data_IF_419395063527
#
_entry.id   IF_419395063527
#
_cell.length_a   1.000
_cell.length_b   1.000
_cell.length_c   1.000
_cell.angle_alpha   90.00
_cell.angle_beta   90.00
_cell.angle_gamma   90.00
#
_symmetry.space_group_name_H-M   'P 1'
#
loop_
_entity.id
_entity.type
_entity.pdbx_description
1 polymer ?
#
# COMPACT_ATOMS: atom_id res chain seq x y z
N UNK A 1 10.36 1.57 -12.49
CA UNK A 1 11.43 2.83 -13.38
C UNK A 1 10.97 2.52 -14.72
N UNK A 2 9.36 2.76 -14.48
CA UNK A 2 8.39 3.15 -16.07
C UNK A 2 8.93 3.72 -17.18
N UNK A 3 10.04 4.59 -16.95
CA UNK A 3 10.33 5.47 -18.16
C UNK A 3 11.53 5.15 -18.71
N UNK A 4 12.61 3.77 -17.66
CA UNK A 4 13.57 3.62 -18.14
C UNK A 4 14.09 2.86 -19.88
N UNK A 5 14.52 3.55 -20.16
CA UNK A 5 14.80 3.21 -21.43
C UNK A 5 13.60 3.21 -22.71
N UNK A 6 12.84 3.89 -22.09
CA UNK A 6 11.80 4.89 -22.99
C UNK A 6 12.54 5.67 -24.37
N UNK A 7 11.73 5.41 -25.18
CA UNK A 7 11.78 6.60 -26.83
C UNK A 7 11.02 7.61 -26.48
N UNK A 8 10.10 8.11 -25.21
CA UNK A 8 9.78 9.30 -25.02
C UNK A 8 10.40 10.25 -24.53
N UNK A 9 10.18 11.46 -25.23
CA UNK A 9 11.03 12.41 -25.34
C UNK A 9 10.73 13.18 -23.64
N UNK A 10 11.39 13.90 -22.88
CA UNK A 10 11.61 14.20 -21.43
C UNK A 10 10.18 15.48 -21.49
N UNK A 11 10.44 16.46 -22.21
CA UNK A 11 8.67 16.90 -22.48
C UNK A 11 7.42 16.37 -22.13
N UNK A 12 7.98 15.05 -22.94
CA UNK A 12 6.49 14.07 -23.03
C UNK A 12 6.42 13.45 -21.62
N UNK A 13 7.23 13.02 -21.20
CA UNK A 13 7.39 12.22 -20.18
C UNK A 13 6.74 13.36 -18.81
N UNK A 14 7.63 14.17 -18.45
CA UNK A 14 7.24 15.41 -17.91
C UNK A 14 5.72 15.75 -17.79
N UNK A 15 5.14 15.87 -18.76
CA UNK A 15 3.45 16.23 -19.23
C UNK A 15 2.56 14.99 -18.96
N UNK A 16 3.18 14.11 -18.99
CA UNK A 16 2.37 12.72 -18.23
C UNK A 16 2.81 12.66 -16.71
N UNK A 17 3.87 13.00 -16.14
CA UNK A 17 3.83 13.01 -14.84
C UNK A 17 3.39 14.57 -14.01
N UNK A 18 3.21 15.96 -14.59
CA UNK A 18 2.74 17.27 -14.11
C UNK A 18 3.77 17.29 -13.64
N UNK A 19 5.12 17.40 -13.78
CA UNK A 19 6.20 18.20 -14.11
C UNK A 19 6.91 19.02 -14.16
N UNK A 20 7.10 19.94 -13.41
CA UNK A 20 8.21 21.38 -14.54
C UNK A 20 9.61 20.90 -14.54
N UNK A 21 9.91 19.95 -14.05
CA UNK A 21 11.49 19.68 -13.69
C UNK A 21 11.59 18.07 -13.89
N UNK A 22 12.47 17.68 -14.37
CA UNK A 22 13.38 15.95 -13.70
C UNK A 22 14.39 15.99 -13.52
N UNK A 23 14.49 15.47 -12.66
CA UNK A 23 16.11 15.30 -12.19
C UNK A 23 16.67 14.11 -12.65
N UNK A 24 17.86 13.58 -13.60
CA UNK A 24 18.44 12.73 -13.93
C UNK A 24 19.89 12.32 -13.61
N UNK A 25 20.06 11.13 -13.25
CA UNK A 25 21.13 10.87 -12.67
C UNK A 25 21.68 9.19 -13.40
N UNK A 26 23.14 8.93 -13.02
CA UNK A 26 23.38 7.68 -13.15
C UNK A 26 24.34 7.82 -11.84
N UNK A 27 24.36 6.42 -11.35
CA UNK A 27 25.65 5.91 -10.31
C UNK A 27 26.62 4.63 -10.52
N UNK A 28 27.71 4.71 -10.61
CA UNK A 28 28.63 3.79 -10.79
C UNK A 28 29.17 3.69 -9.79
N UNK A 29 29.57 2.17 -9.34
CA UNK A 29 30.48 1.91 -8.42
C UNK A 29 31.88 1.07 -8.80
N UNK A 30 32.67 1.49 -7.81
CA UNK A 30 34.01 0.94 -8.14
C UNK A 30 34.43 0.26 -6.83
N UNK A 31 34.47 -0.53 -6.27
CA UNK A 31 34.87 -0.96 -4.78
C UNK A 31 34.12 -0.14 -4.16
N UNK A 32 34.84 0.21 -2.90
CA UNK A 32 33.70 1.35 -2.32
C UNK A 32 33.67 3.01 -2.55
N UNK A 33 33.85 2.70 -3.38
CA UNK A 33 34.01 4.42 -4.32
C UNK A 33 32.66 4.53 -5.22
N UNK A 34 31.77 5.27 -5.06
CA UNK A 34 30.67 6.09 -5.61
C UNK A 34 30.71 6.78 -6.33
N UNK A 35 30.19 7.14 -7.90
CA UNK A 35 30.66 8.21 -8.48
C UNK A 35 28.98 8.27 -8.87
N UNK A 36 28.64 9.75 -8.60
CA UNK A 36 27.43 9.71 -8.57
C UNK A 36 26.97 11.21 -9.81
N UNK A 37 26.50 10.96 -11.11
CA UNK A 37 26.08 12.48 -11.63
C UNK A 37 24.81 12.62 -11.50
N UNK A 38 24.08 13.56 -11.02
CA UNK A 38 22.81 14.04 -11.08
C UNK A 38 22.87 15.70 -11.82
N UNK A 39 21.76 15.53 -12.64
CA UNK A 39 21.27 17.00 -13.51
C UNK A 39 20.01 17.40 -13.06
N UNK A 40 18.94 18.70 -13.05
CA UNK A 40 18.05 18.75 -12.80
C UNK A 40 17.49 19.66 -14.44
N UNK A 41 16.85 19.46 -15.29
CA UNK A 41 16.41 19.42 -16.57
C UNK A 41 15.13 20.34 -16.25
N UNK A 42 14.77 21.53 -17.45
CA UNK A 42 13.71 22.29 -16.95
C UNK A 42 12.86 21.30 -18.05
N UNK A 43 11.60 20.80 -17.78
CA UNK A 43 11.24 20.04 -18.86
C UNK A 43 10.45 20.78 -19.96
N UNK A 44 9.98 21.70 -20.23
CA UNK A 44 8.89 22.62 -21.16
C UNK A 44 10.39 22.73 -22.17
N UNK A 45 11.71 22.88 -22.15
CA UNK A 45 12.57 23.33 -23.15
C UNK A 45 13.61 22.47 -22.92
N UNK A 46 14.00 21.13 -22.62
CA UNK A 46 14.73 20.37 -22.23
C UNK A 46 16.52 20.99 -21.83
N UNK A 47 15.99 22.20 -20.42
CA UNK A 47 16.99 22.84 -20.37
C UNK A 47 18.07 22.55 -19.06
N UNK A 48 18.80 22.02 -18.88
CA UNK A 48 19.87 22.14 -17.74
C UNK A 48 19.84 23.17 -17.20
N UNK A 49 19.29 22.76 -15.88
CA UNK A 49 19.17 23.92 -14.57
C UNK A 49 20.34 23.85 -13.34
N UNK A 50 20.64 23.02 -14.07
CA UNK A 50 22.09 21.87 -12.46
C UNK A 50 22.41 21.11 -13.30
N UNK A 51 23.28 20.90 -13.15
CA UNK A 51 24.35 19.33 -13.65
C UNK A 51 25.44 19.21 -12.26
N UNK A 52 25.84 17.97 -11.89
CA UNK A 52 27.05 17.91 -11.16
C UNK A 52 27.28 16.60 -11.01
N UNK A 53 28.84 16.43 -10.68
CA UNK A 53 29.00 15.04 -10.40
C UNK A 53 29.82 14.55 -9.11
N UNK A 54 29.50 13.66 -8.59
CA UNK A 54 30.05 13.37 -7.37
C UNK A 54 30.83 12.20 -6.76
N UNK A 55 31.83 12.35 -6.46
CA UNK A 55 33.12 11.09 -6.14
C UNK A 55 33.71 10.97 -5.00
N UNK A 56 32.85 9.88 -4.15
CA UNK A 56 32.98 9.37 -2.82
C UNK A 56 32.83 8.24 -2.68
N UNK A 57 33.13 8.19 -1.31
CA UNK A 57 33.41 7.03 -0.66
C UNK A 57 31.85 6.34 -0.39
N UNK A 58 31.52 4.72 -0.25
CA UNK A 58 30.04 4.64 -0.11
C UNK A 58 29.72 5.24 1.55
N UNK A 59 30.97 5.22 2.27
CA UNK A 59 30.35 5.48 3.68
C UNK A 59 30.12 7.35 3.77
N UNK A 60 29.57 8.07 2.66
CA UNK A 60 29.55 9.50 2.16
C UNK A 60 28.16 8.82 1.56
N UNK A 61 27.68 8.45 1.16
CA UNK A 61 26.58 8.32 0.16
C UNK A 61 25.28 9.37 0.97
N UNK A 62 24.95 8.61 2.10
CA UNK A 62 23.91 9.85 2.87
C UNK A 62 23.98 11.73 2.93
N UNK A 63 25.16 11.49 3.19
CA UNK A 63 25.77 13.29 3.04
C UNK A 63 25.35 13.77 1.80
N UNK A 64 25.75 12.55 0.80
CA UNK A 64 25.51 13.30 -0.27
C UNK A 64 24.33 13.53 -1.10
N UNK A 65 23.40 12.24 -0.64
CA UNK A 65 22.23 12.85 -1.03
C UNK A 65 21.70 14.16 -0.28
N UNK A 66 21.83 14.23 0.62
CA UNK A 66 21.38 15.45 1.74
C UNK A 66 21.64 16.73 0.70
N UNK A 67 23.34 16.65 0.31
CA UNK A 67 24.06 17.81 -0.93
C UNK A 67 22.90 17.95 -1.94
N UNK A 68 22.77 16.71 -2.33
CA UNK A 68 22.28 16.74 -3.69
C UNK A 68 20.75 17.31 -3.88
N UNK A 69 19.81 17.00 -2.38
CA UNK A 69 18.57 17.46 -1.95
C UNK A 69 18.59 18.72 -1.85
N UNK A 70 19.86 19.06 -0.97
CA UNK A 70 19.63 20.68 -1.16
C UNK A 70 19.88 21.90 -2.17
N UNK A 71 21.04 20.93 -2.99
CA UNK A 71 21.14 21.54 -4.12
C UNK A 71 19.91 21.94 -5.34
N UNK A 72 18.94 20.72 -5.55
CA UNK A 72 18.01 20.78 -6.27
C UNK A 72 17.31 21.84 -5.21
N UNK A 73 17.13 21.03 -4.09
CA UNK A 73 16.04 22.58 -3.65
C UNK A 73 16.60 24.05 -3.91
N UNK A 74 17.76 24.51 -4.07
CA UNK A 74 18.18 25.62 -4.18
C UNK A 74 17.93 26.16 -5.81
N UNK A 75 17.98 25.22 -6.19
CA UNK A 75 17.95 25.75 -8.09
C UNK A 75 17.03 25.86 -8.21
N UNK A 76 15.60 24.68 -7.84
CA UNK A 76 14.56 25.23 -7.83
C UNK A 76 13.89 26.38 -7.30
N UNK A 77 14.37 27.54 -6.07
CA UNK A 77 14.16 28.35 -5.60
C UNK A 77 13.15 27.87 -4.78
N UNK A 78 13.05 26.51 -3.94
CA UNK A 78 12.20 26.24 -3.11
C UNK A 78 13.19 26.67 -1.32
N UNK A 79 12.00 27.39 -0.70
CA UNK A 79 12.66 27.34 1.11
C UNK A 79 12.38 26.52 1.43
N UNK A 80 13.46 26.08 2.02
CA UNK A 80 13.55 24.50 2.82
C UNK A 80 12.66 25.14 4.49
N UNK A 81 11.69 24.38 4.90
CA UNK A 81 11.45 24.95 6.38
C UNK A 81 12.62 24.04 7.22
N UNK A 82 12.45 24.95 8.40
CA UNK A 82 13.29 24.86 9.63
C UNK A 82 13.41 23.23 9.94
N UNK A 83 12.25 22.45 9.52
CA UNK A 83 12.04 20.88 9.89
C UNK A 83 12.48 19.98 8.53
N UNK A 84 12.88 20.52 7.52
CA UNK A 84 13.16 20.10 6.50
C UNK A 84 14.88 20.24 6.52
N UNK A 85 15.34 21.41 6.99
CA UNK A 85 16.32 21.46 6.89
C UNK A 85 16.90 20.89 8.37
N UNK A 86 16.37 20.58 9.27
CA UNK A 86 16.60 19.64 10.41
C UNK A 86 17.17 17.78 9.73
N UNK A 87 15.67 17.79 9.03
CA UNK A 87 16.12 16.87 8.67
C UNK A 87 17.00 15.87 7.77
N UNK A 88 17.50 16.90 6.70
CA UNK A 88 18.25 16.96 6.50
C UNK A 88 19.94 17.04 6.90
N UNK A 89 19.58 17.35 7.98
CA UNK A 89 21.15 18.01 9.24
C UNK A 89 21.18 16.98 10.00
N UNK A 90 20.03 16.20 10.18
CA UNK A 90 20.18 15.01 11.23
C UNK A 90 20.99 13.89 10.74
N UNK A 91 21.89 13.66 10.40
CA UNK A 91 22.71 12.77 9.87
C UNK A 91 22.92 11.95 10.88
N UNK A 92 22.14 10.65 10.78
CA UNK A 92 22.26 9.36 11.67
C UNK A 92 23.69 9.19 11.16
N UNK A 93 24.33 8.48 11.84
CA UNK A 93 25.11 7.88 11.20
C UNK A 93 25.15 5.95 11.00
N UNK A 94 24.19 5.97 9.92
CA UNK A 94 23.76 5.28 9.24
C UNK A 94 24.74 3.86 9.22
N UNK A 95 24.85 2.73 9.53
CA UNK A 95 25.48 1.69 8.94
C UNK A 95 25.47 1.35 7.09
N UNK A 96 26.31 2.09 6.74
CA UNK A 96 25.75 1.58 5.48
C UNK A 96 25.58 0.55 4.68
N UNK A 97 26.38 -0.70 5.10
CA UNK A 97 25.48 -2.33 5.28
C UNK A 97 24.30 -2.51 5.27
N UNK A 98 23.74 -1.83 6.89
CA UNK A 98 22.35 -1.82 7.06
C UNK A 98 21.42 -0.91 6.09
N UNK A 99 21.48 0.17 5.56
CA UNK A 99 20.54 0.76 4.59
C UNK A 99 20.91 0.64 3.58
N UNK A 100 22.11 -0.32 2.85
CA UNK A 100 21.87 -1.07 1.69
C UNK A 100 21.11 -1.95 1.65
N UNK A 101 21.12 -3.05 2.95
CA UNK A 101 20.02 -4.03 3.11
C UNK A 101 18.57 -3.65 3.36
N UNK A 102 18.04 -2.29 3.95
CA UNK A 102 17.31 -1.61 4.07
C UNK A 102 16.94 -1.02 2.80
N UNK A 103 17.05 -0.78 1.94
CA UNK A 103 17.00 -0.24 0.23
C UNK A 103 16.25 -1.61 -0.55
N UNK A 104 17.13 -3.00 -0.16
CA UNK A 104 16.98 -3.83 -0.89
C UNK A 104 15.22 -4.38 -0.45
N UNK A 105 15.14 -4.20 1.17
CA UNK A 105 13.94 -4.68 1.61
C UNK A 105 13.37 -3.90 0.90
N UNK A 106 12.97 -2.76 0.57
CA UNK A 106 12.24 -1.70 0.58
C UNK A 106 11.61 -2.06 -1.67
N UNK A 107 12.87 -2.58 -2.31
CA UNK A 107 12.87 -3.00 -3.52
C UNK A 107 11.85 -4.38 -3.34
N UNK A 108 11.91 -5.15 -2.34
CA UNK A 108 10.86 -6.29 -2.65
C UNK A 108 9.95 -5.97 -2.00
N UNK A 109 9.57 -5.24 -0.81
CA UNK A 109 8.40 -4.81 -0.51
C UNK A 109 8.08 -4.05 -1.56
N UNK A 110 7.70 -3.11 -2.40
CA UNK A 110 7.54 -2.80 -3.77
C UNK A 110 6.87 -3.33 -4.39
N UNK A 111 7.29 -4.88 -4.84
CA UNK A 111 6.84 -5.86 -5.87
C UNK A 111 5.54 -6.20 -5.27
N UNK A 112 5.50 -6.55 -4.35
CA UNK A 112 3.89 -6.92 -3.35
C UNK A 112 3.32 -8.82 -3.88
N UNK A 113 4.09 -9.07 -4.07
CA UNK A 113 3.77 -11.04 -4.15
C UNK A 113 4.84 -11.67 -3.73
N UNK A 114 4.22 -12.74 -2.97
CA UNK A 114 4.62 -13.24 -1.50
C UNK A 114 5.90 -13.70 -1.32
N UNK A 115 6.56 -13.83 -2.59
CA UNK A 115 8.10 -14.52 -2.81
C UNK A 115 8.94 -12.83 -2.57
N UNK A 116 8.51 -12.10 -3.08
CA UNK A 116 9.29 -10.77 -2.80
C UNK A 116 9.42 -10.15 -1.53
N UNK A 117 7.93 -10.22 -0.73
CA UNK A 117 7.74 -9.59 0.70
C UNK A 117 8.27 -10.82 1.49
N UNK A 118 8.64 -12.25 1.49
CA UNK A 118 9.50 -12.89 1.89
C UNK A 118 11.12 -11.96 2.05
N UNK A 119 11.28 -12.17 0.70
CA UNK A 119 12.78 -11.56 0.80
C UNK A 119 12.71 -9.66 1.40
N UNK A 120 11.99 -9.07 1.56
CA UNK A 120 11.80 -8.14 2.06
C UNK A 120 12.06 -8.13 3.48
N UNK A 121 10.71 -8.95 4.53
CA UNK A 121 11.42 -9.51 5.71
C UNK A 121 12.86 -9.49 5.86
N UNK A 122 13.07 -10.85 5.13
CA UNK A 122 14.40 -11.41 5.14
C UNK A 122 15.82 -10.14 5.08
N UNK A 123 15.34 -9.26 4.31
CA UNK A 123 16.45 -8.07 4.27
C UNK A 123 16.47 -7.28 5.45
N UNK A 124 15.25 -6.87 5.75
CA UNK A 124 15.33 -5.73 7.36
C UNK A 124 15.96 -6.60 8.32
N UNK A 125 15.81 -8.26 7.99
CA UNK A 125 16.08 -8.70 9.60
C UNK A 125 18.30 -8.88 9.34
N UNK A 126 18.16 -8.61 8.12
CA UNK A 126 19.32 -9.19 8.14
C UNK A 126 20.26 -7.54 8.30
N UNK A 127 19.60 -6.16 8.01
CA UNK A 127 19.69 -4.80 8.33
C UNK A 127 19.36 -4.95 9.49
N UNK A 128 18.70 -5.36 10.40
CA UNK A 128 19.09 -5.09 11.55
C UNK A 128 20.21 -6.05 12.45
N UNK A 129 20.49 -7.00 11.70
CA UNK A 129 21.46 -7.45 12.09
C UNK A 129 23.12 -7.35 11.84
N UNK A 130 23.22 -6.20 11.29
CA UNK A 130 23.91 -5.50 11.09
C UNK A 130 24.28 -3.95 11.51
N UNK A 131 22.61 -3.33 12.03
CA UNK A 131 22.58 -2.01 13.02
C UNK A 131 21.53 -2.05 13.55
N UNK A 132 21.43 -2.84 15.03
CA UNK A 132 20.46 -3.55 15.65
C UNK A 132 19.58 -1.70 16.28
N UNK A 133 19.82 -0.73 15.87
CA UNK A 133 19.12 0.48 16.09
C UNK A 133 18.58 0.92 14.94
N UNK A 134 18.39 0.69 13.67
CA UNK A 134 17.88 0.84 12.96
C UNK A 134 16.25 1.16 12.46
N UNK A 135 15.87 2.30 13.18
CA UNK A 135 14.51 2.81 13.37
C UNK A 135 13.45 2.27 11.83
N UNK A 136 14.29 2.85 10.26
CA UNK A 136 14.31 2.72 8.96
C UNK A 136 13.76 1.28 8.94
N UNK A 137 14.80 0.45 9.02
CA UNK A 137 14.77 -1.40 9.22
C UNK A 137 13.38 -1.52 9.94
N UNK A 138 13.23 -1.24 11.15
CA UNK A 138 11.99 -1.74 11.84
C UNK A 138 10.84 -1.36 11.26
N UNK A 139 10.93 -0.14 10.81
CA UNK A 139 9.61 0.38 10.50
C UNK A 139 9.50 -0.81 8.76
N UNK A 140 9.99 -0.54 8.11
CA UNK A 140 9.95 -1.46 6.76
C UNK A 140 9.41 -2.82 7.23
N UNK A 141 10.09 -3.32 8.16
CA UNK A 141 10.04 -4.79 9.05
C UNK A 141 8.44 -4.68 9.11
N UNK A 142 7.53 -3.95 10.01
CA UNK A 142 6.45 -3.58 10.04
C UNK A 142 5.62 -3.55 8.89
N UNK A 143 5.89 -2.91 7.61
CA UNK A 143 5.26 -2.92 6.84
C UNK A 143 4.99 -3.78 5.72
N UNK A 144 6.20 -4.68 6.22
CA UNK A 144 6.82 -6.29 5.40
C UNK A 144 5.22 -7.07 6.04
N UNK A 145 5.35 -6.72 7.44
CA UNK A 145 4.63 -8.26 8.11
C UNK A 145 2.97 -7.43 7.53
N UNK A 146 2.82 -6.37 7.60
CA UNK A 146 1.49 -6.08 7.67
C UNK A 146 0.92 -6.37 6.53
N UNK A 147 1.44 -6.31 4.82
CA UNK A 147 1.50 -6.75 3.81
C UNK A 147 0.97 -7.89 3.96
N UNK A 148 1.42 -8.87 4.19
CA UNK A 148 1.20 -10.42 4.79
C UNK A 148 -0.17 -11.01 5.45
N UNK A 149 -0.73 -9.80 5.68
CA UNK A 149 -1.98 -10.16 6.74
C UNK A 149 -3.25 -10.00 5.46
N UNK A 150 -3.67 -11.21 5.70
CA UNK A 150 -4.45 -11.18 4.73
C UNK A 150 -4.54 -11.51 3.12
N UNK A 151 -3.23 -10.97 2.67
CA UNK A 151 -3.18 -11.64 1.46
C UNK A 151 -2.78 -13.12 1.27
N UNK A 152 -1.67 -13.42 2.51
CA UNK A 152 -0.48 -15.16 2.51
C UNK A 152 -1.10 -15.48 4.03
N UNK A 153 -1.26 -14.62 4.22
CA UNK A 153 -1.27 -14.97 6.45
C UNK A 153 -2.19 -14.54 7.38
N UNK A 154 -2.53 -15.52 8.41
CA UNK A 154 -3.42 -14.97 9.22
C UNK A 154 -3.32 -13.62 9.68
N UNK A 155 -4.19 -12.73 10.20
CA UNK A 155 -3.91 -11.27 10.75
C UNK A 155 -2.89 -11.37 12.52
N UNK A 156 -3.65 -12.51 12.90
CA UNK A 156 -3.17 -13.13 14.17
C UNK A 156 -1.97 -13.73 14.81
N UNK A 157 -1.07 -14.13 13.21
CA UNK A 157 0.06 -14.57 13.28
C UNK A 157 1.01 -13.51 13.03
N UNK A 158 0.95 -12.55 12.33
CA UNK A 158 1.76 -11.43 11.62
C UNK A 158 1.69 -9.73 11.68
N UNK A 159 0.26 -9.91 12.23
CA UNK A 159 -0.05 -8.25 13.06
C UNK A 159 1.08 -8.21 14.34
N UNK A 160 0.86 -9.21 15.24
CA UNK A 160 1.63 -8.91 16.75
C UNK A 160 3.42 -8.79 16.18
N UNK A 161 3.75 -9.28 15.81
CA UNK A 161 4.89 -8.77 14.70
C UNK A 161 5.44 -7.82 14.15
N UNK A 162 4.47 -7.39 13.45
CA UNK A 162 4.35 -5.44 12.72
C UNK A 162 4.55 -4.62 13.95
N UNK A 163 3.06 -4.70 15.00
CA UNK A 163 3.23 -4.32 16.35
C UNK A 163 4.28 -3.68 16.73
N UNK A 164 5.35 -4.99 17.29
CA UNK A 164 6.12 -5.27 17.89
C UNK A 164 7.69 -4.30 17.05
N UNK A 165 8.07 -4.60 15.95
CA UNK A 165 8.56 -3.82 15.09
C UNK A 165 8.31 -2.05 14.96
N UNK A 166 6.94 -2.10 14.97
CA UNK A 166 6.82 -0.40 14.72
C UNK A 166 6.91 0.29 16.19
N UNK A 167 6.47 -0.28 17.32
CA UNK A 167 6.80 0.04 18.45
C UNK A 167 8.66 0.27 18.61
N UNK A 168 9.27 -0.75 18.22
CA UNK A 168 10.91 -0.52 18.44
C UNK A 168 11.52 0.74 17.48
N UNK A 169 10.58 0.84 16.09
CA UNK A 169 10.98 2.08 15.51
C UNK A 169 11.16 3.46 16.07
N UNK A 170 9.73 3.86 16.66
CA UNK A 170 8.98 4.78 17.70
C UNK A 170 10.22 4.78 18.79
N UNK A 171 10.41 3.34 19.68
CA UNK A 171 11.49 3.73 20.88
C UNK A 171 12.59 4.13 19.89
N UNK A 172 13.11 3.99 18.81
CA UNK A 172 14.36 4.45 18.74
C UNK A 172 14.31 6.09 18.29
N UNK A 173 13.12 6.09 17.28
CA UNK A 173 13.14 7.44 16.63
C UNK A 173 11.76 8.07 16.75
N UNK A 174 11.25 8.79 17.61
CA UNK A 174 9.63 9.03 17.79
C UNK A 174 9.51 9.77 16.84
N UNK A 175 10.34 10.63 15.62
CA UNK A 175 10.32 11.73 14.80
C UNK A 175 10.13 11.16 13.26
N UNK A 176 10.02 9.41 13.48
CA UNK A 176 10.01 8.91 12.04
C UNK A 176 8.64 8.73 11.75
N UNK A 177 8.29 9.47 10.50
CA UNK A 177 6.94 9.48 9.61
C UNK A 177 6.50 8.13 9.17
N UNK A 178 7.62 7.36 8.77
CA UNK A 178 7.26 5.81 8.32
C UNK A 178 6.81 5.15 9.29
N UNK A 179 7.31 5.12 10.35
CA UNK A 179 6.93 4.53 11.32
C UNK A 179 5.26 4.80 11.97
N UNK A 180 4.86 6.14 12.06
CA UNK A 180 4.05 6.56 12.66
C UNK A 180 2.53 6.62 10.94
N UNK A 181 3.08 6.57 10.24
CA UNK A 181 1.99 5.43 9.06
C UNK A 181 1.91 4.34 8.99
N UNK A 182 3.00 3.51 9.63
CA UNK A 182 2.42 2.32 9.47
C UNK A 182 1.64 1.68 10.87
N UNK A 183 1.98 2.20 12.12
CA UNK A 183 1.13 2.43 12.71
C UNK A 183 -0.71 2.88 12.64
N UNK A 184 -0.25 3.80 12.00
CA UNK A 184 -1.63 4.23 11.46
C UNK A 184 -2.68 3.30 10.59
N UNK A 185 -2.13 2.17 9.87
CA UNK A 185 -2.75 1.51 9.13
C UNK A 185 -2.93 0.10 9.92
N UNK A 186 -1.64 -0.01 11.23
CA UNK A 186 -2.00 -1.07 11.63
C UNK A 186 -3.54 -1.21 12.53
N UNK A 187 -3.47 0.07 13.24
CA UNK A 187 -4.79 0.57 13.91
C UNK A 187 -5.86 0.52 13.18
N UNK A 188 -5.52 1.34 12.09
CA UNK A 188 -7.13 1.59 11.26
C UNK A 188 -7.65 0.07 10.80
N UNK A 189 -6.60 -1.29 10.44
CA UNK A 189 -7.11 -2.50 9.74
C UNK A 189 -7.05 -3.80 10.46
N UNK A 190 -6.99 -3.28 12.05
CA UNK A 190 -6.22 -4.91 13.03
C UNK A 190 -6.58 -4.84 13.99
N UNK A 191 -6.21 -3.28 14.48
CA UNK A 191 -6.58 -2.90 16.54
C UNK A 191 -8.34 -2.31 16.55
N UNK A 192 -8.71 -1.34 15.49
CA UNK A 192 -9.68 -1.03 15.10
C UNK A 192 -9.80 -0.11 15.96
N UNK A 193 -8.67 0.68 16.70
CA UNK A 193 -8.43 1.71 17.09
C UNK A 193 -8.46 3.01 16.39
N UNK A 194 -9.34 3.77 15.98
CA UNK A 194 -9.87 5.00 15.63
C UNK A 194 -9.23 5.78 15.78
N UNK A 195 -9.47 6.19 17.34
CA UNK A 195 -8.54 7.35 17.78
C UNK A 195 -6.98 7.14 17.44
N UNK A 196 -6.45 6.27 18.16
CA UNK A 196 -5.09 6.00 17.83
C UNK A 196 -4.92 6.25 16.08
N UNK A 197 -5.11 5.40 15.49
CA UNK A 197 -5.37 5.68 13.78
C UNK A 197 -5.04 7.47 13.31
N UNK A 198 -6.27 7.90 13.74
CA UNK A 198 -6.19 9.63 13.19
C UNK A 198 -5.31 10.18 13.72
N UNK A 199 -4.57 9.94 14.90
CA UNK A 199 -3.65 10.56 16.05
C UNK A 199 -2.16 10.07 15.03
N UNK A 200 -2.01 8.51 14.83
CA UNK A 200 -0.68 8.55 14.32
C UNK A 200 -0.58 8.93 13.07
N UNK A 201 -1.92 8.85 11.51
CA UNK A 201 -1.87 9.20 10.55
C UNK A 201 -1.87 10.83 10.26
N UNK A 202 -2.37 11.59 11.36
CA UNK A 202 -2.09 12.82 11.27
C UNK A 202 -0.54 13.47 11.42
N UNK A 203 0.10 12.60 12.59
CA UNK A 203 1.03 12.56 13.10
C UNK A 203 2.46 12.25 11.95
N UNK A 204 2.09 11.51 11.51
CA UNK A 204 2.76 11.04 10.23
C UNK A 204 2.78 12.40 8.87
N UNK A 205 1.66 12.63 8.69
CA UNK A 205 1.65 14.21 7.48
C UNK A 205 2.66 15.08 8.22
N UNK A 206 2.08 15.24 9.40
CA UNK A 206 2.74 16.81 10.56
C UNK A 206 4.53 16.48 10.31
N UNK A 207 5.12 14.92 10.38
CA UNK A 207 6.26 14.62 10.32
C UNK A 207 7.03 15.07 8.67
N UNK A 208 6.07 14.54 7.98
CA UNK A 208 6.47 14.80 6.58
C UNK A 208 5.33 15.02 5.96
N UNK A 209 5.11 16.17 5.36
CA UNK A 209 3.68 16.69 4.82
C UNK A 209 3.51 15.90 2.70
N UNK A 210 5.17 15.63 2.65
CA UNK A 210 5.09 15.27 1.32
C UNK A 210 5.29 13.39 1.05
N UNK A 211 5.17 13.05 2.38
CA UNK A 211 4.72 11.62 2.64
C UNK A 211 3.78 11.10 1.70
N UNK A 212 3.69 10.38 0.44
CA UNK A 212 2.52 9.98 -0.53
C UNK A 212 1.63 8.94 0.78
N UNK A 213 2.60 7.59 0.46
CA UNK A 213 1.88 6.40 1.42
C UNK A 213 1.07 7.06 3.11
N UNK A 214 1.27 7.72 3.61
CA UNK A 214 0.87 8.43 4.56
C UNK A 214 -0.31 9.39 4.49
N UNK A 215 -0.88 10.07 2.90
CA UNK A 215 -1.79 10.65 2.34
C UNK A 215 -2.93 9.30 2.16
N UNK A 216 -1.92 8.52 1.57
CA UNK A 216 -3.07 7.18 1.71
C UNK A 216 -3.57 6.39 2.67
N UNK A 217 -2.68 5.68 3.07
CA UNK A 217 -3.27 5.29 4.50
C UNK A 217 -4.67 5.90 5.53
N UNK A 218 -4.00 7.34 5.72
CA UNK A 218 -5.22 8.64 5.87
C UNK A 218 -6.39 8.50 5.40
N UNK A 219 -5.91 8.32 3.75
CA UNK A 219 -7.46 8.27 2.73
C UNK A 219 -8.19 7.26 3.53
N UNK A 220 -7.78 6.12 3.14
CA UNK A 220 -8.32 4.72 3.43
C UNK A 220 -8.73 5.02 4.93
N UNK A 221 -8.11 5.13 5.48
CA UNK A 221 -8.84 5.24 7.55
C UNK A 221 -10.14 6.23 7.17
N UNK A 222 -10.08 7.28 6.35
CA UNK A 222 -11.55 8.19 6.20
C UNK A 222 -12.37 7.89 5.91
N UNK A 223 -11.82 6.66 4.57
CA UNK A 223 -12.87 5.96 3.61
C UNK A 223 -13.85 5.07 4.64
N UNK A 224 -12.96 4.25 5.25
CA UNK A 224 -13.31 3.44 6.42
C UNK A 224 -14.45 3.85 7.61
N UNK A 225 -14.20 4.94 7.67
CA UNK A 225 -15.35 5.75 8.37
C UNK A 225 -16.51 6.40 7.45
N UNK A 226 -16.50 6.54 6.74
CA UNK A 226 -17.35 7.02 5.09
C UNK A 226 -17.48 9.03 5.50
N UNK A 227 -16.07 9.22 5.19
CA UNK A 227 -15.36 10.71 5.05
C UNK A 227 -15.06 11.03 4.03
N UNK A 228 -16.08 11.02 2.59
CA UNK A 228 -15.75 10.58 1.62
C UNK A 228 -15.04 12.35 1.10
N UNK A 229 -15.50 12.73 1.77
CA UNK A 229 -14.53 14.14 0.59
C UNK A 229 -13.42 14.68 1.19
N UNK A 230 -13.30 14.01 2.27
CA UNK A 230 -11.87 14.47 3.21
C UNK A 230 -10.67 13.15 2.78
N UNK A 231 -11.12 11.74 2.44
CA UNK A 231 -10.42 10.62 1.99
C UNK A 231 -10.38 10.85 0.85
N UNK A 232 -11.20 11.30 -0.28
CA UNK A 232 -10.70 12.14 -1.57
C UNK A 232 -10.07 13.15 -1.59
N UNK A 233 -9.90 13.67 -0.96
CA UNK A 233 -8.50 15.01 -0.69
C UNK A 233 -7.39 14.59 -0.51
N UNK A 234 -7.06 13.67 0.96
CA UNK A 234 -5.87 13.38 0.84
C UNK A 234 -5.73 12.08 -0.32
N UNK A 235 -6.33 11.41 -0.46
CA UNK A 235 -5.82 10.31 -1.91
C UNK A 235 -5.58 10.81 -2.95
N UNK A 236 -5.94 11.84 -3.23
CA UNK A 236 -5.42 13.32 -4.50
C UNK A 236 -3.96 13.33 -4.61
N UNK A 237 -4.03 13.93 -2.68
CA UNK A 237 -2.60 14.30 -2.56
C UNK A 237 -1.66 13.19 -2.32
N UNK A 238 -1.80 12.02 -2.14
CA UNK A 238 -0.83 10.82 -2.34
C UNK A 238 -0.23 10.87 -3.99
N UNK A 239 -1.83 10.74 -4.64
CA UNK A 239 -1.00 10.59 -6.39
C UNK A 239 -0.44 12.20 -6.79
N UNK A 240 -0.54 13.36 -6.18
CA UNK A 240 0.32 14.26 -6.71
C UNK A 240 1.29 14.24 -6.04
N UNK A 241 1.81 13.48 -5.46
CA UNK A 241 3.02 13.45 -4.55
C UNK A 241 3.76 11.93 -4.98
N UNK A 242 3.20 11.02 -5.34
CA UNK A 242 3.22 9.73 -6.24
C UNK A 242 2.56 9.16 -7.12
N UNK A 243 2.61 9.80 -8.56
CA UNK A 243 1.77 9.29 -9.56
C UNK A 243 2.28 8.42 -10.56
N UNK A 244 3.27 7.64 -9.65
CA UNK A 244 3.77 6.15 -10.15
C UNK A 244 3.61 4.95 -9.09
N UNK A 245 2.60 5.11 -7.87
CA UNK A 245 2.41 4.20 -6.70
C UNK A 245 1.57 3.34 -7.34
N UNK A 246 1.33 2.15 -7.92
CA UNK A 246 0.63 1.60 -8.30
C UNK A 246 -0.35 0.98 -6.87
N UNK A 247 0.62 0.89 -5.74
CA UNK A 247 -0.39 1.52 -4.37
C UNK A 247 -1.38 2.02 -4.81
N UNK A 248 -1.38 3.09 -4.34
CA UNK A 248 -1.89 4.11 -4.05
C UNK A 248 -3.62 4.43 -5.32
N UNK A 249 -3.24 3.54 -6.63
CA UNK A 249 -4.27 3.95 -7.21
C UNK A 249 -5.58 2.30 -7.17
N UNK A 250 -4.65 1.14 -6.54
CA UNK A 250 -5.23 0.39 -6.09
C UNK A 250 -5.87 0.48 -5.07
N UNK A 251 -5.73 1.27 -3.83
CA UNK A 251 -6.26 1.86 -2.25
C UNK A 251 -7.12 2.56 -2.82
N UNK A 252 -7.24 3.60 -3.92
CA UNK A 252 -8.14 4.45 -4.40
C UNK A 252 -9.39 3.85 -4.74
N UNK A 253 -8.96 3.01 -5.90
CA UNK A 253 -9.92 2.19 -6.08
C UNK A 253 -10.94 1.58 -5.25
N UNK A 254 -10.46 0.69 -4.62
CA UNK A 254 -10.94 0.52 -3.40
C UNK A 254 -12.17 1.74 -2.28
N UNK A 255 -11.67 3.08 -2.38
CA UNK A 255 -11.98 3.92 -1.59
C UNK A 255 -13.01 4.14 -2.27
N UNK A 256 -13.21 4.48 -3.62
CA UNK A 256 -14.38 4.90 -4.29
C UNK A 256 -14.58 3.70 -4.84
N UNK A 257 -14.81 2.69 -4.53
CA UNK A 257 -16.03 1.73 -4.92
C UNK A 257 -16.59 1.29 -3.58
N UNK A 258 -15.97 1.67 -2.08
CA UNK A 258 -16.74 1.79 -1.03
C UNK A 258 -17.74 3.19 -0.58
N UNK A 259 -17.24 4.34 -1.43
CA UNK A 259 -18.16 5.61 -1.83
C UNK A 259 -18.96 5.82 -2.53
N UNK A 260 -18.72 4.23 -3.30
CA UNK A 260 -19.96 4.00 -4.95
C UNK A 260 -19.55 4.91 -5.97
N UNK A 261 -19.09 5.19 -5.78
CA UNK A 261 -18.10 6.30 -7.42
C UNK A 261 -17.59 5.01 -8.26
N UNK A 262 -18.11 4.36 -8.89
CA UNK A 262 -18.03 2.69 -9.72
C UNK A 262 -17.06 3.68 -10.73
N UNK A 263 -17.69 4.71 -11.49
CA UNK A 263 -16.95 5.12 -12.63
C UNK A 263 -15.04 5.57 -12.14
N UNK A 264 -14.85 6.33 -11.24
CA UNK A 264 -13.98 6.69 -10.65
C UNK A 264 -12.85 5.45 -10.03
N UNK A 265 -13.72 4.15 -9.36
CA UNK A 265 -13.02 3.06 -9.23
C UNK A 265 -12.22 2.53 -10.38
N UNK A 266 -12.87 2.49 -11.79
CA UNK A 266 -12.36 1.72 -12.78
C UNK A 266 -11.33 2.63 -13.43
N UNK A 267 -11.74 3.99 -12.99
CA UNK A 267 -10.27 4.62 -13.33
C UNK A 267 -8.55 4.40 -12.73
N UNK A 268 -9.15 4.78 -11.54
CA UNK A 268 -8.24 3.43 -10.44
C UNK A 268 -7.45 2.79 -10.72
N UNK A 269 -8.68 1.65 -10.67
CA UNK A 269 -7.82 0.43 -10.98
C UNK A 269 -7.29 0.03 -12.05
N UNK A 270 -7.61 0.83 -13.96
CA UNK A 270 -7.49 0.60 -14.76
C UNK A 270 -6.04 1.50 -14.59
N UNK A 271 -5.42 2.40 -13.94
CA UNK A 271 -4.56 2.98 -13.82
C UNK A 271 -3.38 2.16 -12.81
N UNK A 272 -3.79 1.40 -11.59
CA UNK A 272 -2.90 0.49 -10.97
C UNK A 272 -2.32 -0.85 -12.17
N UNK A 273 -3.07 -1.09 -12.86
CA UNK A 273 -3.04 -2.15 -13.77
C UNK A 273 -1.88 -1.62 -14.92
N UNK A 274 -2.24 0.01 -15.66
CA UNK A 274 -1.06 0.03 -16.00
C UNK A 274 0.24 0.52 -16.08
N UNK A 275 0.71 0.82 -14.48
CA UNK A 275 1.47 0.85 -13.77
C UNK A 275 2.24 -0.76 -13.27
N UNK A 276 1.45 -1.55 -13.02
CA UNK A 276 1.80 -2.89 -12.09
C UNK A 276 0.32 -4.02 -13.01
N UNK A 277 0.93 -4.42 -14.32
CA UNK A 277 -0.05 -5.53 -14.74
C UNK A 277 -0.27 -6.16 -14.06
N UNK A 278 0.51 -6.86 -13.01
CA UNK A 278 0.44 -8.26 -12.66
C UNK A 278 0.28 -8.35 -11.18
N UNK A 279 -0.58 -6.90 -10.45
CA UNK A 279 -0.55 -6.66 -9.37
C UNK A 279 -2.04 -7.20 -9.16
N UNK A 280 -2.00 -8.33 -8.64
CA UNK A 280 -3.42 -8.97 -8.29
C UNK A 280 -4.89 -8.20 -7.45
N UNK A 281 -4.23 -7.92 -6.79
CA UNK A 281 -5.39 -6.98 -6.25
C UNK A 281 -6.11 -5.84 -7.09
N UNK A 282 -5.39 -5.13 -7.59
CA UNK A 282 -6.04 -4.22 -8.86
C UNK A 282 -7.33 -4.71 -9.58
N UNK A 283 -6.82 -6.19 -10.38
CA UNK A 283 -7.51 -6.86 -11.02
C UNK A 283 -8.62 -7.40 -10.06
N UNK A 284 -8.53 -7.51 -9.02
CA UNK A 284 -9.76 -8.10 -7.60
C UNK A 284 -10.19 -6.90 -7.83
N UNK A 285 -10.11 -5.69 -7.12
CA UNK A 285 -10.79 -4.38 -6.81
C UNK A 285 -11.66 -4.41 -8.47
N UNK A 286 -11.02 -4.00 -9.82
CA UNK A 286 -11.72 -3.83 -10.42
C UNK A 286 -13.01 -5.01 -10.99
N UNK A 287 -12.44 -6.07 -10.40
CA UNK A 287 -13.61 -7.58 -10.37
C UNK A 287 -14.82 -7.40 -9.54
N UNK A 288 -14.62 -6.54 -8.79
CA UNK A 288 -15.31 -5.96 -7.61
C UNK A 288 -16.75 -4.70 -7.62
N UNK A 289 -15.89 -4.02 -8.86
CA UNK A 289 -16.45 -2.44 -8.89
C UNK A 289 -16.94 -3.42 -10.22
N UNK A 290 -17.30 -3.93 -10.73
CA UNK A 290 -17.61 -4.19 -12.76
C UNK A 290 -18.76 -5.56 -11.86
N UNK A 291 -18.67 -6.29 -10.77
CA UNK A 291 -20.07 -6.83 -10.51
C UNK A 291 -20.90 -5.86 -10.00
N UNK A 292 -20.62 -4.57 -9.38
CA UNK A 292 -21.34 -3.79 -8.79
C UNK A 292 -22.11 -2.65 -10.00
N UNK A 293 -21.61 -2.54 -11.17
CA UNK A 293 -22.19 -1.71 -12.56
C UNK A 293 -22.76 -3.10 -13.33
N UNK A 294 -22.61 -4.14 -12.64
CA UNK A 294 -23.62 -5.03 -13.81
C UNK A 294 -22.45 -5.65 -15.02
N UNK A 295 -21.63 -5.39 -14.75
CA UNK A 295 -20.93 -6.19 -16.14
C UNK A 295 -19.74 -7.15 -15.73
N UNK A 296 -20.79 -8.29 -15.52
CA UNK A 296 -20.75 -9.85 -14.93
C UNK A 296 -19.54 -10.17 -16.24
N UNK A 297 -19.79 -10.11 -17.27
CA UNK A 297 -18.52 -11.26 -17.75
C UNK A 297 -17.19 -10.31 -17.58
N UNK A 298 -16.96 -9.29 -17.95
CA UNK A 298 -15.78 -8.78 -17.40
C UNK A 298 -15.27 -8.78 -15.92
N UNK A 299 -16.15 -8.87 -14.98
CA UNK A 299 -15.81 -9.06 -13.70
C UNK A 299 -15.23 -10.21 -13.24
N UNK A 300 -15.90 -11.17 -14.05
CA UNK A 300 -15.53 -12.51 -14.03
C UNK A 300 -14.13 -12.66 -14.50
N UNK A 301 -13.75 -11.79 -16.06
CA UNK A 301 -12.04 -12.14 -16.32
C UNK A 301 -11.64 -11.30 -16.02
N UNK A 302 -11.64 -10.11 -15.26
CA UNK A 302 -10.26 -10.22 -14.26
C UNK A 302 -10.53 -10.53 -12.95
N UNK A 303 -10.97 -11.09 -12.19
CA UNK A 303 -11.43 -12.12 -11.15
C UNK A 303 -10.75 -13.28 -11.07
N UNK A 304 -10.96 -13.76 -12.29
CA UNK A 304 -10.04 -15.07 -13.04
C UNK A 304 -8.09 -14.08 -12.80
N UNK A 305 -8.32 -13.06 -13.62
CA UNK A 305 -6.61 -12.74 -13.81
C UNK A 305 -5.80 -12.74 -12.89
N UNK A 306 -6.81 -11.84 -11.34
CA UNK A 306 -6.57 -11.52 -10.51
C UNK A 306 -5.87 -13.13 -9.63
N UNK A 307 -6.60 -13.70 -10.00
CA UNK A 307 -6.53 -15.54 -8.91
C UNK A 307 -5.82 -16.18 -9.68
N UNK A 308 -4.98 -15.71 -11.03
CA UNK A 308 -4.07 -16.64 -11.88
C UNK A 308 -2.87 -15.50 -11.55
N UNK A 309 -2.48 -14.63 -11.18
CA UNK A 309 -1.48 -13.91 -10.71
C UNK A 309 -0.87 -14.23 -9.28
N UNK A 310 -1.61 -14.43 -7.87
CA UNK A 310 -1.79 -14.64 -6.87
C UNK A 310 -2.23 -15.91 -6.54
N UNK A 311 -1.65 -17.19 -5.89
CA UNK A 311 -2.50 -17.86 -4.96
C UNK A 311 -3.09 -17.34 -4.01
N UNK A 312 -2.89 -15.79 -3.38
CA UNK A 312 -3.71 -15.30 -1.97
C UNK A 312 -4.94 -15.51 -2.26
N UNK A 313 -5.79 -16.24 -1.39
CA UNK A 313 -6.64 -16.93 -0.55
C UNK A 313 -8.17 -15.62 -0.94
N UNK A 314 -7.59 -14.00 -0.53
CA UNK A 314 -8.17 -13.18 -1.21
C UNK A 314 -8.57 -12.84 -2.66
N UNK A 315 -7.45 -13.42 -3.33
CA UNK A 315 -8.21 -13.07 -4.63
C UNK A 315 -8.61 -14.18 -5.55
N UNK A 316 -8.74 -15.32 -4.37
CA UNK A 316 -10.01 -16.35 -5.03
C UNK A 316 -10.71 -16.36 -4.47
N UNK A 317 -10.88 -16.01 -3.46
CA UNK A 317 -12.19 -15.50 -2.84
C UNK A 317 -13.66 -14.22 -3.73
N UNK A 318 -12.75 -13.39 -4.23
CA UNK A 318 -13.20 -12.39 -5.24
C UNK A 318 -13.77 -13.30 -6.07
N UNK A 319 -12.87 -14.14 -6.85
CA UNK A 319 -13.24 -14.68 -8.04
C UNK A 319 -14.73 -15.49 -7.79
N UNK A 320 -14.76 -16.22 -6.55
CA UNK A 320 -16.14 -17.05 -5.91
C UNK A 320 -17.41 -15.89 -6.36
N UNK A 321 -16.88 -14.42 -5.48
CA UNK A 321 -17.78 -13.67 -5.73
C UNK A 321 -18.33 -13.09 -6.95
N UNK A 322 -17.18 -13.55 -7.76
CA UNK A 322 -17.67 -12.58 -9.13
C UNK A 322 -18.57 -13.68 -9.63
N UNK A 323 -18.03 -15.05 -9.76
CA UNK A 323 -18.91 -16.38 -10.35
C UNK A 323 -20.27 -16.14 -9.66
N UNK A 324 -20.56 -16.05 -8.48
CA UNK A 324 -21.05 -15.88 -7.93
C UNK A 324 -22.89 -15.29 -8.79
N UNK A 325 -21.64 -13.58 -8.69
CA UNK A 325 -22.99 -12.92 -9.23
C UNK A 325 -23.41 -12.88 -10.39
N UNK A 326 -22.48 -13.86 -11.01
CA UNK A 326 -22.52 -13.81 -12.87
C UNK A 326 -23.36 -15.22 -13.21
N UNK A 327 -24.34 -15.39 -11.89
CA UNK A 327 -24.65 -16.91 -11.91
C UNK A 327 -24.37 -18.64 -12.13
N UNK A 328 -22.81 -17.90 -12.02
CA UNK A 328 -22.00 -19.37 -12.79
C UNK A 328 -22.14 -20.29 -11.15
N UNK A 329 -23.32 -20.16 -10.00
CA UNK A 329 -23.76 -21.15 -9.43
C UNK A 329 -22.18 -22.18 -9.25
N UNK A 330 -21.83 -23.31 -10.01
CA UNK A 330 -21.34 -24.86 -10.10
C UNK A 330 -19.74 -24.08 -9.47
N UNK A 331 -19.58 -23.19 -10.35
CA UNK A 331 -18.31 -22.61 -10.36
C UNK A 331 -17.79 -21.80 -8.84
N UNK A 332 -18.43 -20.91 -8.45
CA UNK A 332 -18.68 -20.35 -7.14
C UNK A 332 -18.51 -21.33 -5.64
N UNK A 333 -19.08 -22.84 -5.95
CA UNK A 333 -19.41 -23.19 -4.75
C UNK A 333 -18.50 -24.31 -5.11
N UNK A 334 -17.58 -24.41 -6.27
CA UNK A 334 -16.16 -25.37 -6.03
C UNK A 334 -14.94 -24.39 -5.61
N UNK A 335 -15.01 -23.06 -6.05
CA UNK A 335 -14.26 -22.03 -4.94
C UNK A 335 -14.20 -21.86 -3.72
N UNK A 336 -15.69 -21.67 -3.23
CA UNK A 336 -15.80 -21.46 -1.71
C UNK A 336 -15.70 -22.70 -1.09
N UNK A 337 -15.82 -24.18 -1.54
CA UNK A 337 -15.23 -25.48 -1.01
C UNK A 337 -13.86 -26.03 -1.33
N UNK A 338 -13.19 -25.29 -2.62
CA UNK A 338 -11.67 -25.42 -2.04
C UNK A 338 -11.18 -24.75 -1.13
N UNK A 339 -11.36 -23.40 -0.87
CA UNK A 339 -11.45 -22.44 -0.23
C UNK A 339 -11.58 -23.26 1.51
N UNK A 340 -12.43 -23.60 1.43
CA UNK A 340 -12.72 -24.18 3.13
C UNK A 340 -12.38 -25.61 3.25
N UNK A 341 -11.88 -26.27 2.26
CA UNK A 341 -10.96 -27.21 2.12
C UNK A 341 -9.78 -27.63 2.97
N UNK A 342 -9.10 -26.14 2.23
CA UNK A 342 -7.55 -25.99 2.74
C UNK A 342 -7.43 -25.14 4.11
N UNK A 343 -8.47 -24.69 4.59
CA UNK A 343 -8.13 -24.30 6.20
C UNK A 343 -6.99 -24.76 6.96
N UNK A 344 -7.25 -26.11 6.91
CA UNK A 344 -6.09 -26.48 7.68
C UNK A 344 -4.30 -26.57 7.36
N UNK A 345 -4.63 -26.65 5.93
CA UNK A 345 -3.22 -26.24 5.57
C UNK A 345 -2.61 -25.25 4.83
N UNK A 346 -3.38 -23.94 5.36
CA UNK A 346 -2.90 -22.60 4.60
C UNK A 346 -4.30 -21.70 5.34
N UNK A 347 -3.81 -20.63 5.45
CA UNK A 347 -4.88 -19.68 5.46
C UNK A 347 -5.57 -19.33 4.54
N UNK A 348 -6.82 -19.05 4.50
CA UNK A 348 -7.79 -18.74 3.95
C UNK A 348 -8.30 -17.14 4.34
N UNK A 349 -8.93 -16.61 3.64
CA UNK A 349 -9.63 -15.30 4.14
C UNK A 349 -11.31 -15.46 4.60
N UNK A 350 -11.34 -15.42 5.95
CA UNK A 350 -12.73 -15.58 5.92
C UNK A 350 -13.69 -14.56 5.59
N UNK A 351 -13.81 -13.16 5.05
CA UNK A 351 -14.18 -12.26 4.37
C UNK A 351 -14.94 -12.78 3.09
N UNK A 352 -14.06 -13.34 2.60
CA UNK A 352 -14.30 -13.26 1.34
C UNK A 352 -14.91 -14.91 0.89
N UNK A 353 -15.03 -15.85 1.79
CA UNK A 353 -15.31 -16.66 1.96
C UNK A 353 -17.23 -16.16 2.29
N UNK A 354 -16.70 -15.45 3.27
CA UNK A 354 -18.37 -15.42 3.41
C UNK A 354 -19.28 -14.42 2.57
N UNK A 355 -18.35 -13.33 1.86
CA UNK A 355 -19.13 -12.46 0.45
C UNK A 355 -19.37 -13.48 -0.33
N UNK A 356 -18.75 -14.35 -0.88
CA UNK A 356 -19.27 -15.96 -1.76
C UNK A 356 -20.45 -16.66 -1.54
N UNK A 357 -20.13 -17.28 -0.19
CA UNK A 357 -21.87 -17.78 0.22
C UNK A 357 -23.04 -16.75 0.29
N UNK A 358 -22.72 -15.70 0.63
CA UNK A 358 -23.81 -14.20 0.72
C UNK A 358 -24.59 -14.56 -0.43
N UNK A 359 -23.73 -14.22 -1.50
CA UNK A 359 -24.24 -14.08 -3.00
C UNK A 359 -24.64 -15.52 -3.72
N UNK A 360 -24.18 -16.50 -2.99
CA UNK A 360 -25.15 -17.34 -3.06
C UNK A 360 -26.53 -17.87 -2.36
N UNK A 361 -27.00 -17.13 -1.61
CA UNK A 361 -27.99 -16.93 -0.82
C UNK A 361 -27.89 -17.69 0.49
N UNK A 362 -26.80 -18.21 0.82
CA UNK A 362 -26.38 -18.99 1.79
C UNK A 362 -26.07 -17.72 3.15
N UNK A 363 -27.21 -16.91 3.80
CA UNK A 363 -27.05 -16.26 4.66
C UNK A 363 -26.48 -16.45 5.66
N UNK A 364 -26.86 -17.76 6.29
CA UNK A 364 -26.08 -18.45 7.51
C UNK A 364 -24.44 -18.86 7.36
N UNK A 365 -24.41 -19.37 6.75
CA UNK A 365 -23.28 -19.64 6.32
C UNK A 365 -22.35 -18.24 6.20
N UNK A 366 -22.82 -17.59 5.84
CA UNK A 366 -22.32 -16.15 5.57
C UNK A 366 -21.71 -15.51 6.77
N UNK A 367 -22.84 -15.35 7.67
CA UNK A 367 -22.45 -15.09 8.82
C UNK A 367 -21.24 -15.79 9.64
N UNK A 368 -21.26 -17.20 9.32
CA UNK A 368 -20.41 -18.06 10.41
C UNK A 368 -18.85 -17.39 9.65
N UNK A 369 -18.67 -17.40 8.48
CA UNK A 369 -17.70 -16.47 7.85
C UNK A 369 -17.25 -14.76 8.18
N UNK A 370 -18.25 -14.66 8.63
CA UNK A 370 -18.27 -12.62 8.86
C UNK A 370 -17.32 -13.34 10.46
N UNK A 371 -18.55 -13.78 11.21
CA UNK A 371 -17.87 -13.79 12.83
C UNK A 371 -16.58 -14.59 12.78
N UNK A 372 -16.01 -15.30 11.85
CA UNK A 372 -14.68 -15.52 12.07
C UNK A 372 -13.85 -14.98 11.21
N UNK A 373 -14.54 -14.11 10.30
CA UNK A 373 -13.01 -12.69 10.26
C UNK A 373 -13.26 -11.49 11.02
N UNK A 374 -14.32 -11.55 12.11
CA UNK A 374 -14.02 -10.95 12.87
C UNK A 374 -13.13 -11.47 14.42
N UNK A 375 -13.28 -12.56 14.33
CA UNK A 375 -12.24 -13.59 15.45
C UNK A 375 -11.12 -13.85 15.21
N UNK A 376 -10.74 -13.51 13.50
CA UNK A 376 -9.31 -13.85 12.96
C UNK A 376 -8.58 -12.57 12.78
N UNK A 377 -9.41 -10.97 12.57
CA UNK A 377 -8.91 -9.88 12.83
C UNK A 377 -8.60 -9.99 11.27
N UNK A 378 -9.53 -10.34 10.47
CA UNK A 378 -9.27 -10.00 8.72
C UNK A 378 -9.29 -8.87 8.60
N UNK A 379 -8.38 -8.37 7.66
CA UNK A 379 -7.99 -7.03 7.60
C UNK A 379 -9.12 -6.17 6.90
N UNK A 380 -10.04 -7.29 5.93
CA UNK A 380 -11.08 -6.80 5.14
C UNK A 380 -12.17 -6.64 6.01
N UNK A 381 -12.23 -6.31 7.42
CA UNK A 381 -13.17 -6.09 8.24
C UNK A 381 -13.22 -4.48 8.43
N UNK A 382 -12.19 -3.74 8.07
CA UNK A 382 -12.67 -2.02 8.30
C UNK A 382 -13.17 -1.85 7.04
N UNK A 383 -13.27 -2.49 6.22
CA UNK A 383 -14.83 -2.02 4.67
C UNK A 383 -15.84 -2.22 4.63
N UNK A 384 -16.61 -3.13 5.98
CA UNK A 384 -17.49 -3.67 6.28
C UNK A 384 -18.90 -3.01 6.05
N UNK A 385 -18.16 -1.73 7.08
CA UNK A 385 -19.35 -0.63 7.31
C UNK A 385 -20.08 -0.44 6.17
N UNK A 386 -18.94 0.12 4.83
CA UNK A 386 -19.69 0.62 3.79
C UNK A 386 -19.73 -0.61 2.62
N UNK A 387 -18.65 -1.86 2.53
CA UNK A 387 -19.08 -2.52 1.56
C UNK A 387 -20.23 -2.45 0.98
N UNK A 388 -20.82 -2.50 -0.41
CA UNK A 388 -21.97 -2.68 -0.84
C UNK A 388 -21.97 -4.47 -1.62
N UNK A 389 -21.03 -4.94 -1.55
CA UNK A 389 -21.42 -7.11 -1.47
C UNK A 389 -22.26 -7.04 -0.13
N UNK A 390 -22.20 -6.01 0.89
CA UNK A 390 -22.98 -6.68 2.51
C UNK A 390 -24.20 -5.41 2.48
N UNK A 391 -24.75 -5.23 1.68
CA UNK A 391 -26.20 -4.60 1.22
C UNK A 391 -27.62 -5.50 1.44
N UNK A 392 -26.81 -6.76 1.46
CA UNK A 392 -28.50 -7.66 1.01
C UNK A 392 -28.68 -7.77 3.11
N UNK A 393 -27.95 -7.76 3.74
CA UNK A 393 -27.59 -8.02 4.91
C UNK A 393 -27.68 -6.87 6.17
N UNK A 394 -27.32 -5.56 5.65
CA UNK A 394 -27.42 -4.63 6.37
C UNK A 394 -28.31 -4.27 7.48
N UNK A 395 -29.79 -4.36 7.23
CA UNK A 395 -30.71 -5.08 8.32
C UNK A 395 -30.75 -6.05 9.02
N UNK A 396 -29.80 -6.71 8.55
CA UNK A 396 -29.72 -7.79 9.89
C UNK A 396 -29.23 -7.59 11.20
N UNK A 397 -30.19 -7.97 12.44
CA UNK A 397 -29.53 -7.94 13.54
C UNK A 397 -27.87 -8.46 13.79
N UNK A 398 -27.05 -9.75 13.39
CA UNK A 398 -25.85 -10.20 13.13
C UNK A 398 -24.98 -9.60 12.11
N UNK A 399 -25.01 -8.70 11.48
CA UNK A 399 -24.59 -7.43 10.97
C UNK A 399 -24.18 -6.70 11.91
N UNK A 400 -25.26 -6.18 12.47
CA UNK A 400 -25.31 -4.75 13.44
C UNK A 400 -24.68 -5.26 14.64
N UNK A 401 -24.28 -6.88 15.03
CA UNK A 401 -23.67 -7.17 16.34
C UNK A 401 -21.98 -6.83 15.98
N UNK A 402 -21.67 -7.50 14.57
CA UNK A 402 -20.46 -7.43 13.91
C UNK A 402 -19.84 -5.94 14.18
N UNK A 403 -21.26 -5.11 12.94
CA UNK A 403 -20.63 -3.72 13.45
C UNK A 403 -20.39 -2.86 14.34
N UNK A 404 -21.39 -2.97 15.76
CA UNK A 404 -20.81 -2.98 16.83
C UNK A 404 -19.55 -2.97 18.04
N UNK A 405 -19.47 -3.97 17.66
CA UNK A 405 -17.98 -4.69 18.38
C UNK A 405 -16.86 -4.43 17.65
N UNK A 406 -16.65 -4.09 16.02
CA UNK A 406 -15.76 -3.50 15.29
C UNK A 406 -15.80 -1.66 16.12
N UNK A 407 -16.77 -1.44 16.63
CA UNK A 407 -16.94 -0.25 17.53
C UNK A 407 -16.16 1.26 16.12
N UNK A 408 -17.13 1.45 14.83
CA UNK A 408 -16.60 2.75 13.69
C UNK A 408 -17.15 3.75 14.69
N UNK A 409 -16.62 4.86 14.70
CA UNK A 409 -17.15 6.00 15.21
C UNK A 409 -18.09 6.70 14.65
N UNK A 410 -19.34 7.10 15.58
CA UNK A 410 -20.96 7.00 15.28
C UNK A 410 -20.83 8.54 14.26
#
# INVERSE_FOLDING_TARGET
>A
MQYKGTNKQLPQIAKELNVDAVVEGSVQRSGDRVRITAQLIEAADDKHLWAESYDRDLRDVLSLQDQVARQIARTVQVQLTPQEEAQLAGGHSINPNAYQLYLQGRFHWNKGDEQELKKSIEYYRQALAEDPNDALAYSGLADSYSAFSDWYLAPRKVMPQAKAAVTKALELDESLAAAHNSLCFIHTIYDWDWQGAERECRRAIELNPNFADAHDNYASYLAALGQWDRAMAELHRAEELDPLSFHIYSDGALDFYLARRYDEAVEQAHKAIELQPDFFLAHSNLAMVYVQMGRLPEAVTEAQKGSQLSESPLAKGVLGYAYAAAGNELEAWKVAEELVANIKARFVCPFEIGTTYLRLGQKDEAFLWFEKAYEERSICIFTMKFDPRLDPIRADPRYHSIIRRVAFPQ
#
